data_IF_889762088670
#
_entry.id   IF_889762088670
#
_cell.length_a   1.000
_cell.length_b   1.000
_cell.length_c   1.000
_cell.angle_alpha   90.00
_cell.angle_beta   90.00
_cell.angle_gamma   90.00
#
_symmetry.space_group_name_H-M   'P 1'
#
loop_
_entity.id
_entity.type
_entity.pdbx_description
1 polymer ?
#
# COMPACT_ATOMS: atom_id res chain seq x y z
N UNK A 1 35.77 39.78 2.09
CA UNK A 1 33.90 39.85 2.25
C UNK A 1 33.25 40.10 2.02
N UNK A 2 33.45 40.47 0.63
CA UNK A 2 31.74 40.81 -0.95
C UNK A 2 31.47 39.02 -0.92
N UNK A 3 32.89 38.05 -1.23
CA UNK A 3 32.26 36.76 -1.49
C UNK A 3 31.57 35.76 -0.82
N UNK A 4 31.57 35.74 0.71
CA UNK A 4 31.10 35.45 1.71
C UNK A 4 29.48 35.77 2.07
N UNK A 5 29.47 37.38 2.06
CA UNK A 5 27.96 37.98 2.04
C UNK A 5 27.46 37.75 0.58
N UNK A 6 27.58 37.03 -0.51
CA UNK A 6 26.92 36.69 -1.19
C UNK A 6 26.96 34.99 -1.18
N UNK A 7 27.60 34.30 -0.67
CA UNK A 7 27.21 32.89 -0.49
C UNK A 7 26.26 32.59 0.99
N UNK A 8 25.71 33.70 1.78
CA UNK A 8 24.72 34.11 2.86
C UNK A 8 23.32 34.56 2.18
N UNK A 9 23.46 35.24 1.07
CA UNK A 9 22.11 35.51 0.45
C UNK A 9 21.73 34.18 -0.56
N UNK A 10 23.04 33.62 -1.15
CA UNK A 10 22.36 32.57 -1.73
C UNK A 10 22.12 31.45 -1.06
N UNK A 11 22.33 30.83 -0.18
CA UNK A 11 21.91 30.01 0.84
C UNK A 11 20.64 30.41 1.59
N UNK A 12 20.89 31.53 2.10
CA UNK A 12 19.02 32.23 2.47
C UNK A 12 18.19 32.40 1.46
N UNK A 13 18.06 32.42 0.00
CA UNK A 13 17.13 31.83 -0.97
C UNK A 13 16.85 30.80 -1.36
N UNK A 14 18.29 29.79 -0.93
CA UNK A 14 17.85 28.24 -0.77
C UNK A 14 16.88 27.87 -0.13
N UNK A 15 17.23 28.22 1.22
CA UNK A 15 16.78 27.75 1.98
C UNK A 15 15.20 28.55 1.94
N UNK A 16 14.55 29.69 1.56
CA UNK A 16 13.42 29.83 1.40
C UNK A 16 12.74 28.93 0.00
N UNK A 17 13.22 29.30 -0.49
CA UNK A 17 12.47 27.96 -1.88
C UNK A 17 12.32 26.70 -1.05
N UNK A 18 13.64 26.29 -0.50
CA UNK A 18 13.10 24.66 -0.12
C UNK A 18 11.55 24.64 1.15
N UNK A 19 11.84 25.72 1.92
CA UNK A 19 10.70 25.55 2.54
C UNK A 19 9.35 25.91 2.15
N UNK A 20 9.40 27.03 1.27
CA UNK A 20 8.40 27.39 0.54
C UNK A 20 7.85 26.00 -0.28
N UNK A 21 8.59 25.72 -1.23
CA UNK A 21 8.59 23.89 -1.58
C UNK A 21 8.00 23.21 -0.54
N UNK A 22 8.77 22.82 0.35
CA UNK A 22 8.06 21.81 1.54
C UNK A 22 6.94 22.32 2.03
N UNK A 23 6.28 23.57 2.30
CA UNK A 23 4.90 24.21 2.92
C UNK A 23 3.63 23.90 1.25
N UNK A 24 4.55 24.52 0.52
CA UNK A 24 3.28 23.80 -0.86
C UNK A 24 3.04 22.28 -1.27
N UNK A 25 4.08 21.59 -1.11
CA UNK A 25 3.91 20.17 -1.38
C UNK A 25 3.39 18.97 -0.47
N UNK A 26 3.46 19.61 0.80
CA UNK A 26 3.00 18.60 2.05
C UNK A 26 2.04 19.24 2.38
N UNK A 27 1.72 20.73 2.30
CA UNK A 27 0.88 21.08 3.23
C UNK A 27 -0.73 21.88 2.11
N UNK A 28 -0.41 22.69 0.97
CA UNK A 28 -1.21 23.19 0.22
C UNK A 28 -1.43 22.95 -1.05
N UNK A 29 -0.79 21.90 -1.58
CA UNK A 29 -1.66 21.21 -2.22
C UNK A 29 -2.30 20.12 -1.85
N UNK A 30 -1.96 19.03 -1.13
CA UNK A 30 -2.88 17.98 -0.80
C UNK A 30 -4.14 18.61 0.28
N UNK A 31 -4.06 20.17 0.95
CA UNK A 31 -5.50 20.58 1.35
C UNK A 31 -6.03 21.11 -0.05
N UNK A 32 -5.70 21.67 -0.88
CA UNK A 32 -6.31 22.07 -2.04
C UNK A 32 -7.01 20.90 -2.85
N UNK A 33 -6.31 19.44 -3.30
CA UNK A 33 -6.96 18.56 -3.49
C UNK A 33 -8.21 17.94 -2.91
N UNK A 34 -7.47 17.38 -1.79
CA UNK A 34 -8.74 17.12 -0.88
C UNK A 34 -9.88 18.42 -0.65
N UNK A 35 -9.66 19.94 -1.10
CA UNK A 35 -10.83 20.59 -1.56
C UNK A 35 -11.53 20.10 -2.39
N UNK A 36 -11.16 20.06 -3.74
CA UNK A 36 -11.72 19.58 -5.00
C UNK A 36 -12.53 18.38 -4.66
N UNK A 37 -11.94 17.35 -4.42
CA UNK A 37 -12.55 16.22 -4.08
C UNK A 37 -13.29 15.07 -3.03
N UNK A 38 -13.78 16.86 -2.33
CA UNK A 38 -15.03 16.96 -1.75
C UNK A 38 -16.17 16.60 -2.36
N UNK A 39 -16.55 16.95 -3.70
CA UNK A 39 -17.64 17.48 -4.18
C UNK A 39 -17.84 16.27 -5.47
N UNK A 40 -16.49 15.19 -5.48
CA UNK A 40 -16.95 14.20 -6.50
C UNK A 40 -16.92 13.06 -5.66
N UNK A 41 -17.93 12.77 -4.68
CA UNK A 41 -18.84 11.81 -4.05
C UNK A 41 -19.16 10.96 -5.41
N UNK A 42 -18.67 9.89 -6.00
CA UNK A 42 -18.98 8.90 -7.48
C UNK A 42 -19.00 7.56 -6.43
N UNK A 43 -20.38 7.18 -6.29
CA UNK A 43 -20.45 5.62 -6.34
C UNK A 43 -20.23 4.83 -4.78
N UNK A 44 -21.25 3.72 -4.79
CA UNK A 44 -20.99 3.55 -2.99
C UNK A 44 -19.82 2.14 -3.22
N UNK A 45 -18.37 2.36 -2.49
CA UNK A 45 -18.17 1.45 -1.68
C UNK A 45 -18.12 0.04 -1.83
N UNK A 46 -17.72 -0.45 -3.23
CA UNK A 46 -17.00 -2.28 -3.12
C UNK A 46 -15.77 -1.97 -3.23
N UNK A 47 -14.98 -2.23 -2.62
CA UNK A 47 -13.54 -2.52 -3.34
C UNK A 47 -12.58 -1.76 -3.44
N UNK A 48 -12.60 -0.53 -2.67
CA UNK A 48 -11.22 0.37 -2.64
C UNK A 48 -11.01 1.15 -1.40
N UNK A 49 -9.76 1.05 -1.09
CA UNK A 49 -9.32 2.25 -0.02
C UNK A 49 -9.22 3.49 0.00
N UNK A 50 -9.42 4.54 1.00
CA UNK A 50 -9.23 5.93 1.00
C UNK A 50 -7.96 6.30 2.03
N UNK A 51 -7.42 7.25 1.45
CA UNK A 51 -6.78 7.79 2.58
C UNK A 51 -7.39 8.56 3.21
N UNK A 52 -6.66 8.81 4.85
CA UNK A 52 -7.21 9.09 5.92
C UNK A 52 -7.97 10.45 5.93
N UNK A 53 -8.01 11.05 4.29
CA UNK A 53 -8.57 12.40 4.35
C UNK A 53 -9.44 12.18 3.30
N UNK A 54 -10.27 10.92 2.49
CA UNK A 54 -11.17 10.60 1.71
C UNK A 54 -11.08 10.42 0.86
N UNK A 55 -9.34 10.54 0.19
CA UNK A 55 -9.25 10.39 -1.41
C UNK A 55 -8.94 8.90 -1.63
N UNK A 56 -9.89 8.65 -2.61
CA UNK A 56 -9.62 7.15 -3.89
C UNK A 56 -8.38 6.60 -3.20
N UNK A 57 -7.56 5.43 -2.82
CA UNK A 57 -6.68 5.00 -2.77
C UNK A 57 -6.70 3.80 -3.78
N UNK A 58 -5.67 2.94 -3.07
CA UNK A 58 -5.72 1.37 -4.32
C UNK A 58 -6.73 0.32 -4.14
N UNK A 59 -7.46 -0.24 -4.88
CA UNK A 59 -8.14 -1.09 -4.76
C UNK A 59 -8.01 -2.21 -4.20
N UNK A 60 -8.91 -2.78 -3.62
CA UNK A 60 -8.98 -4.22 -3.35
C UNK A 60 -9.11 -5.07 -4.29
N UNK A 61 -8.03 -5.89 -4.56
CA UNK A 61 -7.84 -7.01 -5.46
C UNK A 61 -6.97 -8.13 -5.44
N UNK A 62 -7.10 -8.38 -3.85
CA UNK A 62 -6.76 -10.11 -3.41
C UNK A 62 -7.45 -10.55 -2.00
N UNK A 63 -7.94 -11.43 -1.49
CA UNK A 63 -7.81 -11.94 -0.21
C UNK A 63 -7.92 -13.29 0.12
N UNK A 64 -7.34 -13.65 1.41
CA UNK A 64 -7.04 -14.95 1.69
C UNK A 64 -8.10 -15.04 3.07
N UNK A 65 -8.53 -16.81 3.34
CA UNK A 65 -9.12 -17.24 3.91
C UNK A 65 -8.28 -17.86 5.23
N UNK A 66 -8.51 -17.61 5.65
CA UNK A 66 -7.53 -18.41 7.02
C UNK A 66 -7.51 -17.63 7.96
N UNK A 67 -6.75 -17.97 9.27
CA UNK A 67 -6.50 -17.59 11.03
C UNK A 67 -5.26 -16.48 10.22
N UNK A 68 -5.16 -15.17 11.16
CA UNK A 68 -4.14 -14.73 11.13
C UNK A 68 -2.64 -15.46 11.11
N UNK A 69 -2.36 -16.84 11.82
CA UNK A 69 -0.89 -17.45 11.80
C UNK A 69 -1.01 -17.88 10.63
N UNK A 70 -2.52 -18.95 9.83
CA UNK A 70 -1.72 -19.06 8.74
C UNK A 70 -1.27 -18.50 7.69
N UNK A 71 -2.04 -16.76 7.67
CA UNK A 71 -1.52 -16.07 6.97
C UNK A 71 -0.04 -15.47 6.98
N UNK A 72 0.51 -15.22 8.44
CA UNK A 72 1.55 -15.30 8.08
C UNK A 72 2.42 -16.39 8.02
N UNK A 73 1.98 -17.64 7.94
CA UNK A 73 3.06 -18.47 7.38
C UNK A 73 2.73 -18.67 6.21
N UNK A 74 2.00 -18.40 5.59
CA UNK A 74 1.47 -18.50 4.10
C UNK A 74 2.48 -17.21 3.51
N UNK A 75 2.33 -16.38 3.53
CA UNK A 75 3.43 -15.29 3.54
C UNK A 75 4.93 -15.20 3.47
N UNK A 76 5.30 -16.10 4.75
CA UNK A 76 6.74 -16.10 4.80
C UNK A 76 6.86 -17.18 3.66
N UNK A 77 6.11 -18.24 3.60
CA UNK A 77 6.85 -19.51 2.84
C UNK A 77 6.61 -18.86 1.17
N UNK A 78 6.11 -17.48 1.24
CA UNK A 78 6.04 -17.51 -0.41
C UNK A 78 7.00 -16.09 -0.31
N UNK A 79 8.16 -16.05 0.99
CA UNK A 79 8.98 -15.08 0.76
C UNK A 79 8.50 -12.97 0.59
N UNK A 80 7.55 -13.24 1.65
CA UNK A 80 7.11 -12.31 1.71
C UNK A 80 7.98 -11.56 3.21
N UNK A 81 7.93 -10.56 4.08
CA UNK A 81 8.40 -9.85 4.98
C UNK A 81 7.34 -9.03 5.39
N UNK A 82 7.35 -8.35 6.11
CA UNK A 82 6.26 -7.29 7.85
C UNK A 82 7.02 -6.15 6.68
N UNK A 83 6.29 -5.39 6.74
CA UNK A 83 6.83 -3.87 6.45
C UNK A 83 6.50 -2.96 7.04
N UNK A 84 5.90 -3.30 8.50
CA UNK A 84 5.97 -2.06 9.94
C UNK A 84 5.90 -2.23 10.96
N UNK A 85 6.24 -1.59 11.85
CA UNK A 85 6.27 -1.89 13.16
C UNK A 85 4.60 -2.47 13.77
N UNK A 86 3.70 -1.87 13.01
CA UNK A 86 2.38 -2.05 13.81
C UNK A 86 2.19 -3.87 13.28
N UNK A 87 2.38 -4.16 12.03
CA UNK A 87 2.51 -5.59 11.93
C UNK A 87 3.49 -6.13 11.94
N UNK A 88 4.35 -5.79 12.96
CA UNK A 88 5.65 -6.67 13.70
C UNK A 88 4.20 -6.29 15.08
N UNK A 89 4.21 -6.00 15.41
CA UNK A 89 3.38 -6.38 17.00
C UNK A 89 2.32 -6.79 17.01
N UNK A 90 1.26 -6.83 15.88
CA UNK A 90 0.58 -7.80 15.30
C UNK A 90 1.34 -9.20 15.12
N UNK A 91 1.83 -9.54 14.76
CA UNK A 91 2.35 -10.37 14.12
C UNK A 91 3.69 -11.56 15.53
N UNK A 92 4.01 -10.68 16.69
CA UNK A 92 4.38 -11.32 18.02
C UNK A 92 4.50 -12.34 18.21
N UNK A 93 3.72 -13.37 17.98
CA UNK A 93 3.05 -14.70 18.53
C UNK A 93 3.73 -15.77 17.62
N UNK A 94 4.58 -15.10 16.65
CA UNK A 94 5.46 -15.87 15.54
C UNK A 94 6.64 -16.07 16.37
N UNK A 95 7.48 -16.96 16.50
CA UNK A 95 8.40 -17.13 17.34
C UNK A 95 9.76 -16.09 16.69
N UNK A 96 10.53 -15.51 18.03
CA UNK A 96 11.63 -14.55 18.42
C UNK A 96 13.02 -14.44 17.24
N UNK A 97 13.12 -15.40 16.55
CA UNK A 97 14.16 -15.20 15.66
C UNK A 97 14.24 -14.11 14.34
N UNK A 98 13.47 -13.76 14.13
CA UNK A 98 13.20 -12.42 12.78
C UNK A 98 13.46 -11.04 13.46
N UNK A 99 13.68 -10.78 14.77
CA UNK A 99 13.12 -10.04 15.52
C UNK A 99 14.75 -8.79 15.56
N UNK A 100 15.72 -8.98 15.15
CA UNK A 100 16.86 -8.47 15.35
C UNK A 100 18.08 -7.87 14.41
N UNK A 101 17.54 -7.68 12.77
CA UNK A 101 18.42 -6.79 12.10
C UNK A 101 18.09 -5.68 11.53
N UNK A 102 17.02 -4.55 12.00
CA UNK A 102 16.67 -3.55 10.87
C UNK A 102 16.26 -2.31 11.80
N UNK A 103 17.43 -1.71 12.34
CA UNK A 103 17.24 -0.18 13.05
C UNK A 103 15.84 0.67 12.31
N UNK A 104 14.56 0.28 12.59
CA UNK A 104 13.64 1.10 12.32
C UNK A 104 12.94 2.66 12.42
N UNK A 105 13.30 3.42 11.67
CA UNK A 105 13.22 4.99 11.78
C UNK A 105 12.27 5.22 11.20
N UNK A 106 10.71 5.50 10.95
CA UNK A 106 9.38 6.17 10.48
C UNK A 106 8.78 4.94 9.29
N UNK A 107 7.90 5.27 9.38
CA UNK A 107 6.78 3.81 9.20
C UNK A 107 6.55 4.44 7.84
N UNK A 108 7.34 3.49 6.40
CA UNK A 108 7.41 3.70 5.16
C UNK A 108 6.27 3.15 3.73
N UNK A 109 5.01 2.98 5.15
CA UNK A 109 3.64 2.31 4.20
C UNK A 109 3.17 3.74 4.10
N UNK A 110 2.46 4.25 3.78
CA UNK A 110 1.19 5.47 3.33
C UNK A 110 0.24 4.43 4.14
N UNK A 111 -0.24 5.08 5.06
CA UNK A 111 -1.92 4.60 5.34
C UNK A 111 -2.87 4.77 4.88
N UNK A 112 -3.41 3.24 4.82
CA UNK A 112 -4.92 3.40 3.86
C UNK A 112 -5.95 2.40 4.44
N UNK A 113 -7.70 3.27 3.99
CA UNK A 113 -8.50 3.52 5.28
C UNK A 113 -9.31 2.17 4.12
N UNK A 114 -10.34 1.26 4.80
CA UNK A 114 -10.82 0.26 4.15
C UNK A 114 -12.48 0.12 4.89
N UNK A 115 -13.08 0.43 4.83
CA UNK A 115 -14.41 0.10 5.68
C UNK A 115 -14.45 1.46 7.37
N UNK A 116 -13.58 2.64 7.10
CA UNK A 116 -13.56 3.30 7.92
C UNK A 116 -12.28 2.84 9.49
N UNK A 117 -11.43 1.51 9.12
CA UNK A 117 -10.78 1.30 9.23
C UNK A 117 -9.22 0.79 8.65
N UNK A 118 -8.02 1.38 10.03
CA UNK A 118 -6.75 0.87 8.91
C UNK A 118 -6.57 -0.35 8.52
N UNK A 119 -5.05 -0.42 7.59
CA UNK A 119 -4.54 -1.60 7.80
C UNK A 119 -4.85 -2.84 8.93
N UNK A 120 -4.87 -3.93 9.12
CA UNK A 120 -4.54 -4.50 10.15
C UNK A 120 -2.94 -5.39 10.20
N UNK A 121 -2.34 -5.23 8.89
CA UNK A 121 -1.21 -6.08 8.28
C UNK A 121 -0.58 -5.71 7.52
N UNK A 122 0.43 -5.39 6.87
CA UNK A 122 1.41 -5.47 5.27
C UNK A 122 2.66 -6.28 5.64
N UNK A 123 3.18 -6.43 4.63
CA UNK A 123 4.17 -7.17 3.69
C UNK A 123 4.45 -6.47 2.84
N UNK A 124 5.83 -6.64 2.44
CA UNK A 124 6.97 -5.98 1.41
C UNK A 124 7.53 -7.38 0.75
N UNK A 125 8.02 -7.61 -0.36
CA UNK A 125 8.84 -8.26 -0.69
C UNK A 125 9.88 -7.70 -2.07
N UNK A 126 10.71 -7.69 -1.82
CA UNK A 126 11.81 -6.87 -2.54
C UNK A 126 12.20 -7.44 -3.76
N UNK A 127 12.61 -6.48 -4.85
CA UNK A 127 13.21 -6.83 -6.13
C UNK A 127 14.52 -6.76 -6.59
N UNK A 128 14.87 -7.57 -6.60
CA UNK A 128 16.75 -6.99 -6.79
C UNK A 128 17.43 -6.67 -5.23
N UNK A 129 18.35 -5.92 -5.53
CA UNK A 129 19.08 -5.24 -4.73
C UNK A 129 18.70 -3.83 -3.86
N UNK A 130 17.73 -3.08 -4.86
CA UNK A 130 17.40 -1.80 -4.79
C UNK A 130 16.15 -1.73 -4.05
N UNK A 131 15.81 -0.60 -2.85
CA UNK A 131 14.95 -0.46 -2.15
C UNK A 131 14.00 0.33 -2.81
N UNK A 132 14.03 0.58 -3.76
CA UNK A 132 13.21 1.36 -4.93
C UNK A 132 11.72 0.56 -5.58
N UNK A 133 12.00 -0.78 -5.64
CA UNK A 133 11.02 -1.67 -6.13
C UNK A 133 11.03 -2.86 -5.29
N UNK A 134 9.99 -2.80 -4.76
CA UNK A 134 9.48 -3.82 -3.85
C UNK A 134 7.72 -4.26 -4.31
N UNK A 135 7.42 -5.30 -3.96
CA UNK A 135 6.33 -5.89 -4.54
C UNK A 135 5.35 -5.47 -2.73
N UNK A 136 3.84 -4.98 -2.99
CA UNK A 136 3.69 -4.61 -1.59
C UNK A 136 2.12 -5.10 -1.22
N UNK A 137 1.08 -5.58 -0.01
CA UNK A 137 0.22 -5.93 0.19
C UNK A 137 -0.39 -5.53 1.45
N UNK A 138 -1.41 -5.03 1.60
CA UNK A 138 -1.93 -4.23 2.84
C UNK A 138 -3.25 -5.70 3.33
N UNK A 139 -3.12 -5.48 4.33
CA UNK A 139 -4.52 -6.41 4.61
C UNK A 139 -5.68 -6.02 5.69
N UNK A 140 -7.06 -6.25 5.38
CA UNK A 140 -7.41 -5.62 6.70
C UNK A 140 -8.42 -6.98 7.02
N UNK A 141 -8.46 -7.38 8.51
CA UNK A 141 -9.82 -8.38 8.55
C UNK A 141 -10.81 -8.03 8.90
N UNK A 142 -12.12 -8.60 7.99
CA UNK A 142 -13.14 -8.51 7.78
C UNK A 142 -13.84 -9.33 9.13
N UNK A 143 -15.14 -7.92 9.19
CA UNK A 143 -15.95 -7.90 10.51
C UNK A 143 -16.35 -9.90 10.22
N UNK A 144 -17.36 -9.58 9.06
CA UNK A 144 -18.01 -10.98 8.63
C UNK A 144 -16.99 -12.23 8.26
N UNK A 145 -16.81 -13.49 9.06
CA UNK A 145 -15.66 -14.28 7.92
C UNK A 145 -16.38 -14.65 6.83
N UNK A 146 -15.71 -15.68 6.33
CA UNK A 146 -16.04 -16.54 4.51
C UNK A 146 -17.10 -17.42 4.82
N UNK A 147 -17.84 -17.54 3.88
CA UNK A 147 -18.94 -18.45 4.17
C UNK A 147 -18.40 -19.79 4.89
N UNK A 148 -17.15 -20.22 5.20
CA UNK A 148 -17.04 -21.53 5.33
C UNK A 148 -16.98 -21.23 7.14
N UNK A 149 -16.80 -20.06 7.48
CA UNK A 149 -17.03 -19.13 8.76
C UNK A 149 -15.43 -19.33 9.51
N UNK A 150 -14.40 -19.34 8.54
CA UNK A 150 -12.97 -18.81 8.81
C UNK A 150 -12.97 -17.45 8.26
N UNK A 151 -11.88 -16.95 9.30
CA UNK A 151 -11.66 -15.18 9.63
C UNK A 151 -11.22 -14.87 7.53
N UNK A 152 -11.56 -14.08 7.01
CA UNK A 152 -11.41 -13.42 6.09
C UNK A 152 -10.82 -12.78 5.70
N UNK A 153 -9.60 -12.22 5.13
CA UNK A 153 -8.83 -11.34 4.58
C UNK A 153 -8.75 -10.65 3.45
N UNK A 154 -9.34 -8.90 3.24
CA UNK A 154 -9.13 -8.44 2.33
C UNK A 154 -8.24 -7.41 1.82
N UNK A 155 -7.30 -8.12 0.99
CA UNK A 155 -6.09 -6.71 0.59
C UNK A 155 -6.05 -6.38 -0.68
N UNK A 156 -5.16 -5.34 -0.42
CA UNK A 156 -4.96 -4.81 -1.93
C UNK A 156 -3.22 -4.68 -1.86
N UNK A 157 -3.20 -5.06 -3.01
CA UNK A 157 -1.56 -5.74 -3.59
C UNK A 157 -1.65 -4.81 -4.85
N UNK A 158 0.04 -3.45 -4.41
CA UNK A 158 0.55 -3.17 -5.38
C UNK A 158 2.21 -3.14 -5.97
N UNK A 159 2.60 -3.12 -6.87
CA UNK A 159 3.89 -2.79 -7.29
C UNK A 159 4.68 -1.54 -7.02
N UNK A 160 5.23 -1.55 -6.26
CA UNK A 160 5.94 -0.25 -5.82
C UNK A 160 7.50 -0.58 -7.23
N UNK A 161 7.02 0.63 -8.10
CA UNK A 161 8.04 0.91 -9.47
C UNK A 161 9.35 1.85 -9.17
N UNK A 162 9.17 2.45 -8.06
CA UNK A 162 10.42 3.74 -8.11
C UNK A 162 9.66 4.75 -7.08
N UNK A 163 10.80 5.44 -6.62
CA UNK A 163 10.41 6.60 -5.99
C UNK A 163 10.52 7.88 -6.89
N UNK A 164 9.55 8.49 -6.84
CA UNK A 164 9.52 9.97 -7.81
C UNK A 164 8.37 10.88 -7.28
N UNK A 165 8.27 12.35 -7.68
CA UNK A 165 7.54 13.23 -7.33
C UNK A 165 6.02 13.17 -7.50
N UNK A 166 5.27 12.97 -6.42
CA UNK A 166 3.57 13.09 -7.11
C UNK A 166 3.37 14.14 -7.94
N UNK A 167 2.29 13.78 -9.19
CA UNK A 167 2.04 14.60 -10.45
C UNK A 167 1.32 16.05 -9.70
N UNK A 168 0.31 15.60 -8.29
CA UNK A 168 -0.60 15.74 -7.77
C UNK A 168 -0.27 17.18 -6.57
N UNK A 169 0.58 16.44 -6.04
CA UNK A 169 1.32 17.60 -4.72
C UNK A 169 3.00 17.85 -4.50
N UNK A 170 3.62 16.78 -5.70
CA UNK A 170 4.71 17.37 -5.57
C UNK A 170 5.42 16.84 -4.49
N UNK A 171 4.99 16.00 -4.02
CA UNK A 171 5.56 15.39 -2.69
C UNK A 171 6.33 14.32 -3.35
N UNK A 172 7.40 13.86 -2.41
CA UNK A 172 8.40 12.34 -2.86
C UNK A 172 7.50 11.11 -2.40
N UNK A 173 6.89 11.04 -3.35
CA UNK A 173 5.92 9.27 -3.08
C UNK A 173 6.75 8.35 -4.02
N UNK A 174 6.58 6.94 -3.59
CA UNK A 174 6.23 5.73 -4.14
C UNK A 174 5.31 5.99 -5.53
N UNK A 175 6.01 5.48 -6.67
CA UNK A 175 5.21 5.07 -7.67
C UNK A 175 4.57 4.05 -7.76
N UNK A 176 3.25 3.36 -7.94
CA UNK A 176 2.97 2.41 -8.12
C UNK A 176 3.31 1.45 -9.58
N UNK A 177 3.05 0.64 -9.95
CA UNK A 177 2.82 0.51 -11.31
C UNK A 177 1.34 0.15 -11.70
N UNK A 178 0.91 0.71 -13.15
CA UNK A 178 -0.39 0.64 -13.42
C UNK A 178 -1.07 -0.83 -13.62
N UNK A 179 0.05 -2.03 -13.76
CA UNK A 179 -1.25 -3.08 -13.92
C UNK A 179 -1.35 -3.71 -12.65
N UNK A 180 -2.38 -3.34 -11.80
CA UNK A 180 -2.79 -4.32 -10.71
C UNK A 180 -3.16 -5.62 -10.67
N UNK A 181 -3.88 -6.02 -11.44
CA UNK A 181 -3.86 -7.49 -11.81
C UNK A 181 -2.56 -8.23 -12.04
N UNK A 182 -1.64 -7.90 -12.91
CA UNK A 182 0.04 -8.60 -12.68
C UNK A 182 0.28 -8.52 -11.20
N UNK A 183 0.38 -7.72 -10.46
CA UNK A 183 0.49 -7.98 -8.80
C UNK A 183 -0.66 -8.70 -8.04
N UNK A 184 -1.47 -8.77 -8.67
CA UNK A 184 -2.66 -9.38 -7.60
C UNK A 184 -2.29 -10.98 -8.16
N UNK A 185 -1.68 -11.15 -9.37
CA UNK A 185 -1.19 -12.73 -10.19
C UNK A 185 0.42 -12.80 -9.56
N UNK A 186 0.92 -12.13 -9.35
CA UNK A 186 1.87 -12.76 -8.68
C UNK A 186 1.98 -12.89 -7.05
N UNK A 187 1.17 -12.28 -6.60
CA UNK A 187 0.84 -12.40 -5.02
C UNK A 187 0.03 -13.78 -5.10
N UNK A 188 -1.06 -14.79 -5.93
CA UNK A 188 -1.93 -15.57 -5.50
C UNK A 188 -0.67 -16.30 -6.22
N UNK A 189 -0.53 -16.47 -7.36
CA UNK A 189 0.48 -17.42 -7.89
C UNK A 189 2.03 -17.79 -7.14
N UNK A 190 2.72 -17.02 -6.13
CA UNK A 190 3.65 -17.70 -4.94
C UNK A 190 2.95 -17.60 -3.99
N UNK A 191 2.21 -17.85 -3.37
CA UNK A 191 1.23 -18.87 -2.34
C UNK A 191 0.70 -20.24 -3.07
N UNK A 192 0.34 -20.12 -4.09
CA UNK A 192 0.08 -21.35 -5.17
C UNK A 192 1.52 -22.44 -4.88
N UNK A 193 2.55 -21.78 -5.48
CA UNK A 193 3.92 -22.02 -6.41
C UNK A 193 4.59 -22.27 -4.60
N UNK A 194 3.91 -21.73 -3.34
CA UNK A 194 4.66 -22.20 -2.39
C UNK A 194 3.83 -23.42 -1.16
N UNK A 195 2.73 -23.62 -2.22
CA UNK A 195 1.53 -25.07 -2.03
C UNK A 195 1.07 -24.41 -0.19
N UNK A 196 0.59 -23.35 -0.29
CA UNK A 196 -0.05 -22.86 1.08
C UNK A 196 -1.12 -22.84 0.30
N UNK A 197 -1.81 -22.66 -0.52
CA UNK A 197 -3.50 -22.70 -0.58
C UNK A 197 -3.92 -23.89 -1.50
N UNK A 198 -4.97 -24.18 -0.64
CA UNK A 198 -6.01 -25.44 -0.83
C UNK A 198 -7.12 -25.00 -2.09
N UNK A 199 -7.38 -23.85 -2.49
CA UNK A 199 -7.83 -23.56 -3.86
C UNK A 199 -7.88 -21.64 -3.67
N UNK A 200 -8.47 -21.44 -5.20
CA UNK A 200 -8.64 -20.18 -5.39
C UNK A 200 -10.25 -19.59 -6.31
N UNK A 201 -10.55 -18.63 -5.83
CA UNK A 201 -11.64 -18.13 -6.32
C UNK A 201 -11.90 -16.53 -6.80
N UNK A 202 -12.43 -16.12 -7.78
CA UNK A 202 -12.63 -14.77 -7.94
C UNK A 202 -13.82 -14.08 -7.64
N UNK A 203 -14.01 -12.99 -7.04
CA UNK A 203 -14.87 -12.04 -6.70
C UNK A 203 -15.09 -10.53 -7.35
N UNK A 204 -16.22 -10.15 -7.35
CA UNK A 204 -16.14 -8.63 -7.91
C UNK A 204 -15.51 -7.72 -6.90
N UNK A 205 -14.85 -7.34 -7.36
CA UNK A 205 -13.91 -6.15 -6.91
C UNK A 205 -14.43 -4.93 -7.15
N UNK A 206 -13.58 -3.86 -7.76
CA UNK A 206 -13.81 -2.66 -8.14
C UNK A 206 -14.90 -2.42 -9.50
N UNK A 207 -14.55 -3.61 -9.97
CA UNK A 207 -14.68 -3.60 -11.20
C UNK A 207 -14.40 -3.03 -12.51
N UNK A 208 -13.95 -3.16 -13.68
CA UNK A 208 -12.77 -2.96 -14.70
C UNK A 208 -12.49 -1.76 -14.72
N UNK A 209 -11.81 -1.44 -14.82
CA UNK A 209 -10.98 0.00 -14.52
C UNK A 209 -9.97 0.42 -15.81
N UNK A 210 -9.91 1.38 -16.53
CA UNK A 210 -9.35 1.57 -17.41
C UNK A 210 -7.97 2.81 -17.36
N UNK A 211 -8.83 3.44 -16.13
CA UNK A 211 -7.83 4.81 -16.16
C UNK A 211 -7.96 5.32 -14.70
N UNK A 212 -7.87 4.20 -13.81
CA UNK A 212 -8.08 4.82 -12.48
C UNK A 212 -6.77 5.16 -11.88
N UNK A 213 -7.29 6.17 -10.67
CA UNK A 213 -6.08 7.32 -10.12
C UNK A 213 -6.06 6.48 -8.66
N UNK A 214 -4.43 6.43 -7.85
CA UNK A 214 -4.69 6.07 -6.72
C UNK A 214 -4.13 7.42 -6.04
N UNK A 215 -4.63 7.58 -4.33
CA UNK A 215 -4.41 8.73 -3.47
C UNK A 215 -3.07 9.49 -3.54
N UNK A 216 -2.26 9.08 -4.47
CA UNK A 216 -0.42 9.49 -4.49
C UNK A 216 -0.86 10.12 -6.34
N UNK A 217 -2.11 9.74 -7.02
CA UNK A 217 -2.00 10.24 -8.28
C UNK A 217 -1.74 9.25 -9.55
N UNK A 218 -1.23 8.26 -9.15
CA UNK A 218 -0.80 7.08 -9.88
C UNK A 218 -1.52 6.56 -10.81
N UNK A 219 -1.60 6.77 -11.84
CA UNK A 219 -2.65 5.72 -12.83
C UNK A 219 -2.50 4.14 -12.89
N UNK A 220 -3.72 3.67 -12.96
CA UNK A 220 -3.75 1.99 -12.69
C UNK A 220 -5.27 1.49 -13.55
N UNK A 221 -4.92 0.50 -13.99
CA UNK A 221 -5.82 -0.62 -14.62
C UNK A 221 -6.06 -1.95 -13.82
N UNK A 222 -7.46 -2.49 -13.59
CA UNK A 222 -7.68 -3.89 -13.70
C UNK A 222 -8.67 -4.38 -14.45
N UNK A 223 -8.95 -5.40 -14.50
CA UNK A 223 -10.14 -6.34 -14.72
C UNK A 223 -11.38 -5.98 -13.89
N UNK A 224 -10.70 -5.56 -12.71
CA UNK A 224 -11.63 -5.51 -11.88
C UNK A 224 -12.43 -6.37 -10.73
N UNK A 225 -11.42 -7.63 -10.79
CA UNK A 225 -12.05 -8.76 -9.95
C UNK A 225 -10.82 -8.65 -8.87
N UNK A 226 -11.27 -9.05 -7.63
CA UNK A 226 -10.38 -9.16 -6.89
C UNK A 226 -10.43 -10.83 -6.65
N UNK A 227 -8.76 -11.44 -6.73
CA UNK A 227 -8.73 -12.97 -6.27
C UNK A 227 -8.83 -13.57 -4.72
N UNK A 228 -9.33 -14.23 -4.41
CA UNK A 228 -9.60 -14.69 -2.77
C UNK A 228 -9.33 -16.10 -2.90
N UNK A 229 -7.87 -16.51 -1.93
CA UNK A 229 -6.99 -17.67 -1.73
C UNK A 229 -7.86 -17.99 -0.09
N UNK A 230 -8.02 -19.39 -0.30
CA UNK A 230 -8.19 -20.42 0.72
C UNK A 230 -7.10 -20.99 1.39
N UNK A 231 -6.86 -20.84 2.65
CA UNK A 231 -5.19 -20.92 2.78
C UNK A 231 -5.10 -22.41 3.85
N UNK A 232 -4.08 -23.00 3.97
CA UNK A 232 -4.01 -24.54 4.12
C UNK A 232 -3.98 -24.24 5.31
N UNK A 233 -4.51 -25.14 6.51
CA UNK A 233 -4.64 -25.10 8.17
C UNK A 233 -2.79 -24.83 8.59
#
# INVERSE_FOLDING_TARGET
MRRRRMQTRVAGWVLALSLAYGAFAYLIAPAFWSWLDRGNIALPDAMVTTTPQGIPGDPINVGLVGSKTELLRALDAAGWSAADAITWRSSLEIGESVLFDRPYSDAPVSTLVFEGRKQDLAFEKPVGESADRRHHVRFWLMPDPAPDGRPLWLGSASFDRGVGFSHDTGQITHHIWPDLDAERDFLIGGLEAAGVLASTYSETGVGPTKTGRNGGGDPYFTDGMATIGILRP
#
